data_IF_734833090515
#
_entry.id   IF_734833090515
#
_cell.length_a   1.000
_cell.length_b   1.000
_cell.length_c   1.000
_cell.angle_alpha   90.00
_cell.angle_beta   90.00
_cell.angle_gamma   90.00
#
_symmetry.space_group_name_H-M   'P 1'
#
loop_
_entity.id
_entity.type
_entity.pdbx_description
1 polymer ?
#
# COMPACT_ATOMS: atom_id res chain seq x y z
N UNK A 1 79.45 25.70 19.84
CA UNK A 1 79.60 27.22 19.66
C UNK A 1 78.08 27.96 20.65
N UNK A 2 78.23 28.61 21.86
CA UNK A 2 76.77 29.48 21.94
C UNK A 2 75.55 28.37 21.65
N UNK A 3 74.60 28.57 22.28
CA UNK A 3 73.93 29.86 23.44
C UNK A 3 73.72 29.44 24.26
N UNK A 4 72.61 29.87 25.33
CA UNK A 4 71.85 29.63 26.33
C UNK A 4 70.32 30.39 26.23
N UNK A 5 69.35 29.95 26.89
CA UNK A 5 68.84 30.47 27.61
C UNK A 5 67.24 30.54 27.60
N UNK A 6 66.66 29.72 28.58
CA UNK A 6 65.40 30.20 29.27
C UNK A 6 64.33 31.11 28.72
N UNK A 7 63.10 29.95 28.85
CA UNK A 7 62.09 31.50 29.15
C UNK A 7 61.30 30.46 29.91
N UNK A 8 60.76 30.48 31.41
CA UNK A 8 60.25 31.49 32.15
C UNK A 8 58.56 30.78 31.79
N UNK A 9 58.27 29.97 33.01
CA UNK A 9 56.74 29.91 33.42
C UNK A 9 56.08 31.16 33.77
N UNK A 10 54.79 31.47 34.30
CA UNK A 10 53.72 30.49 35.07
C UNK A 10 52.53 30.68 34.72
N UNK A 11 51.45 29.95 35.36
CA UNK A 11 50.41 30.26 36.61
C UNK A 11 48.82 30.57 35.34
N UNK A 12 48.20 29.67 35.65
CA UNK A 12 46.87 29.81 36.51
C UNK A 12 45.79 30.41 35.34
N UNK A 13 45.47 29.99 34.74
CA UNK A 13 43.47 30.50 34.45
C UNK A 13 42.67 29.60 34.33
N UNK A 14 42.37 29.74 35.86
CA UNK A 14 40.53 29.67 35.63
C UNK A 14 39.69 28.34 34.84
N UNK A 15 38.88 27.51 35.42
CA UNK A 15 38.48 26.49 34.58
C UNK A 15 37.22 27.26 33.71
N UNK A 16 37.55 26.48 32.62
CA UNK A 16 36.53 26.72 31.76
C UNK A 16 35.23 25.17 31.73
N UNK A 17 34.83 25.57 32.45
CA UNK A 17 33.59 24.26 32.00
C UNK A 17 32.92 24.08 31.05
N UNK A 18 33.33 22.89 30.82
CA UNK A 18 33.06 21.84 29.54
C UNK A 18 31.67 21.27 29.85
N UNK A 19 30.59 22.20 30.76
CA UNK A 19 29.17 22.40 30.53
C UNK A 19 28.71 23.24 29.68
N UNK A 20 29.04 23.24 28.17
CA UNK A 20 28.52 23.95 27.21
C UNK A 20 28.40 23.67 25.41
N UNK A 21 28.34 22.18 25.62
CA UNK A 21 28.51 21.95 23.87
C UNK A 21 27.56 21.09 23.38
N UNK A 22 26.15 21.32 24.32
CA UNK A 22 25.12 20.50 23.64
C UNK A 22 23.80 21.78 23.69
N UNK A 23 23.95 22.23 22.77
CA UNK A 23 22.86 23.62 22.69
C UNK A 23 22.39 23.82 21.41
N UNK A 24 23.39 23.34 19.98
CA UNK A 24 22.78 23.90 18.66
C UNK A 24 22.67 22.82 17.53
N UNK A 25 23.04 21.56 17.80
CA UNK A 25 22.80 20.52 17.09
C UNK A 25 21.59 20.59 17.10
N UNK A 26 20.58 20.95 16.67
CA UNK A 26 19.19 20.66 16.31
C UNK A 26 18.77 19.62 15.40
N UNK A 27 19.07 18.25 15.89
CA UNK A 27 18.85 17.36 15.28
C UNK A 27 17.48 17.21 14.40
N UNK A 28 17.84 18.02 13.29
CA UNK A 28 16.86 18.63 12.40
C UNK A 28 15.96 17.20 11.95
N UNK A 29 14.47 16.86 13.00
CA UNK A 29 13.74 15.94 12.88
C UNK A 29 13.31 16.67 11.37
N UNK A 30 12.65 15.55 10.84
CA UNK A 30 11.90 15.97 9.19
C UNK A 30 10.62 16.15 9.25
N UNK A 31 10.29 16.47 10.47
CA UNK A 31 8.90 17.37 11.11
C UNK A 31 8.99 18.63 10.25
N UNK A 32 10.55 19.24 10.32
CA UNK A 32 10.47 21.00 10.30
C UNK A 32 10.16 21.23 8.92
N UNK A 33 10.29 20.67 8.18
CA UNK A 33 9.61 21.56 6.40
C UNK A 33 8.13 21.38 6.11
N UNK A 34 7.61 22.50 5.97
CA UNK A 34 6.18 22.78 6.01
C UNK A 34 5.46 22.34 4.50
N UNK A 35 6.53 22.17 3.66
CA UNK A 35 6.13 21.74 2.37
C UNK A 35 6.17 19.79 2.33
N UNK A 36 6.72 19.31 3.68
CA UNK A 36 6.47 17.83 3.67
C UNK A 36 5.51 17.63 4.69
N UNK A 37 4.80 18.94 5.30
CA UNK A 37 3.88 18.49 6.25
C UNK A 37 2.35 18.93 5.01
N UNK A 38 2.57 19.73 4.78
CA UNK A 38 1.44 20.00 3.67
C UNK A 38 0.99 18.67 2.97
N UNK A 39 2.20 17.91 2.06
CA UNK A 39 2.05 16.99 1.40
C UNK A 39 1.39 16.01 2.41
N UNK A 40 1.82 15.60 3.34
CA UNK A 40 1.89 14.62 4.15
C UNK A 40 -0.29 14.85 4.82
N UNK A 41 -0.44 16.00 4.91
CA UNK A 41 -2.41 16.60 5.07
C UNK A 41 -2.72 16.12 4.18
N UNK A 42 -2.85 16.90 2.83
CA UNK A 42 -3.07 15.88 1.74
C UNK A 42 -3.15 15.16 1.63
N UNK A 43 -2.33 14.01 1.63
CA UNK A 43 -2.36 12.68 1.10
C UNK A 43 -3.35 11.56 2.40
N UNK A 44 -3.16 12.30 3.46
CA UNK A 44 -4.29 11.70 4.89
C UNK A 44 -5.53 12.08 4.47
N UNK A 45 -5.98 13.16 3.86
CA UNK A 45 -7.43 13.78 3.67
C UNK A 45 -7.52 13.05 2.35
N UNK A 46 -6.56 12.82 1.43
CA UNK A 46 -6.99 11.57 0.65
C UNK A 46 -7.77 10.44 0.50
N UNK A 47 -6.90 9.84 1.84
CA UNK A 47 -6.87 8.53 2.35
C UNK A 47 -8.37 8.72 3.48
N UNK A 48 -8.70 9.29 3.82
CA UNK A 48 -10.08 9.14 4.27
C UNK A 48 -10.89 9.94 3.79
N UNK A 49 -10.70 10.58 1.67
CA UNK A 49 -11.93 10.49 1.39
C UNK A 49 -12.18 9.23 0.33
N UNK A 50 -13.24 8.98 -0.38
CA UNK A 50 -14.04 8.37 -1.57
C UNK A 50 -12.88 7.95 -2.36
N UNK A 51 -12.05 6.78 -3.17
CA UNK A 51 -11.44 7.41 -4.03
C UNK A 51 -11.87 7.58 -5.16
N UNK A 52 -11.56 9.06 -5.43
CA UNK A 52 -11.83 9.54 -6.64
C UNK A 52 -11.85 8.26 -7.99
N UNK A 53 -12.80 8.22 -9.20
CA UNK A 53 -12.23 7.57 -10.00
C UNK A 53 -11.48 8.08 -11.23
N UNK A 54 -10.29 8.03 -11.47
CA UNK A 54 -9.61 8.81 -12.69
C UNK A 54 -10.70 8.92 -14.11
N UNK A 55 -10.91 9.35 -14.47
CA UNK A 55 -12.13 9.80 -15.87
C UNK A 55 -10.68 8.97 -16.91
N UNK A 56 -11.15 7.85 -17.73
CA UNK A 56 -10.43 7.60 -18.88
C UNK A 56 -9.91 8.82 -19.86
N UNK A 57 -8.55 8.94 -20.04
CA UNK A 57 -8.16 10.36 -20.75
C UNK A 57 -8.40 9.95 -22.32
N UNK A 58 -9.07 10.10 -23.12
CA UNK A 58 -9.39 9.82 -24.56
C UNK A 58 -7.84 9.69 -25.49
N UNK A 59 -6.88 8.91 -24.65
CA UNK A 59 -5.73 8.86 -24.87
C UNK A 59 -5.78 8.25 -26.79
N UNK A 60 -4.66 8.68 -27.98
CA UNK A 60 -4.80 8.86 -29.25
C UNK A 60 -3.51 7.19 -29.23
N UNK A 61 -3.29 7.21 -28.35
CA UNK A 61 -2.03 5.81 -28.59
C UNK A 61 -2.60 4.20 -27.09
N UNK A 62 -2.98 3.29 -27.41
CA UNK A 62 -3.41 2.06 -26.57
C UNK A 62 -1.96 2.50 -25.56
N UNK A 63 -1.96 2.50 -24.64
CA UNK A 63 -0.79 1.82 -23.69
C UNK A 63 -1.00 0.70 -23.69
N UNK A 64 0.69 -0.16 -23.39
CA UNK A 64 0.61 -1.53 -24.28
C UNK A 64 -0.43 -2.27 -23.42
N UNK A 65 -0.61 -2.74 -21.94
CA UNK A 65 -0.86 -3.29 -21.08
C UNK A 65 -2.14 -3.25 -20.56
N UNK A 66 -3.04 -3.43 -19.96
CA UNK A 66 -4.22 -3.61 -18.94
C UNK A 66 -4.39 -4.92 -18.06
N UNK A 67 -4.37 -4.79 -16.68
CA UNK A 67 -4.06 -5.48 -15.57
C UNK A 67 -5.68 -5.62 -15.43
N UNK A 68 -6.43 -7.06 -15.20
CA UNK A 68 -7.51 -7.26 -14.40
C UNK A 68 -6.87 -8.73 -12.87
N UNK A 69 -7.49 -7.79 -12.12
CA UNK A 69 -7.28 -8.05 -10.58
C UNK A 69 -8.58 -8.75 -9.90
N UNK A 70 -8.78 -10.14 -9.37
CA UNK A 70 -10.21 -10.46 -8.62
C UNK A 70 -9.07 -10.68 -7.72
N UNK A 71 -10.43 -10.39 -6.79
CA UNK A 71 -10.03 -10.71 -5.05
C UNK A 71 -11.20 -11.49 -4.67
N UNK A 72 -10.93 -12.36 -4.12
CA UNK A 72 -11.27 -13.66 -3.12
C UNK A 72 -11.74 -13.30 -1.25
N UNK A 73 -12.40 -13.37 -0.83
CA UNK A 73 -12.54 -13.33 0.34
C UNK A 73 -13.67 -13.62 0.80
N UNK A 74 -13.83 -13.93 2.29
CA UNK A 74 -14.46 -14.48 3.12
C UNK A 74 -15.74 -12.95 4.00
N UNK A 75 -15.04 -12.25 4.29
CA UNK A 75 -15.78 -11.03 5.06
C UNK A 75 -15.59 -9.68 3.98
N UNK A 76 -16.98 -9.11 3.84
CA UNK A 76 -17.28 -7.89 2.68
C UNK A 76 -16.68 -6.81 3.35
N UNK A 77 -16.95 -6.40 4.55
CA UNK A 77 -15.85 -5.14 4.77
C UNK A 77 -14.02 -5.09 4.47
N UNK A 78 -13.67 -6.34 5.02
CA UNK A 78 -12.37 -6.31 4.81
C UNK A 78 -11.77 -6.19 3.51
N UNK A 79 -12.47 -7.17 2.35
CA UNK A 79 -12.71 -7.05 1.33
C UNK A 79 -13.12 -5.59 0.38
N UNK A 80 -13.94 -5.16 0.95
CA UNK A 80 -14.13 -3.90 0.50
C UNK A 80 -12.54 -2.59 1.02
N UNK A 81 -12.22 -2.76 2.26
CA UNK A 81 -11.58 -2.10 2.61
C UNK A 81 -10.25 -2.04 1.39
N UNK A 82 -9.54 -3.56 1.29
CA UNK A 82 -9.09 -3.79 0.69
C UNK A 82 -8.73 -3.28 -0.51
N UNK A 83 -9.73 -2.86 -1.57
CA UNK A 83 -9.75 -2.89 -2.32
C UNK A 83 -9.90 -1.29 -2.60
N UNK A 84 -10.27 -0.56 -1.76
CA UNK A 84 -10.16 0.92 -1.76
C UNK A 84 -8.56 0.87 -1.33
N UNK A 85 -7.52 0.51 -0.57
CA UNK A 85 -6.29 0.34 -0.77
C UNK A 85 -5.69 0.28 -2.23
N UNK A 86 -5.88 -0.85 -2.89
CA UNK A 86 -5.69 -0.87 -4.42
C UNK A 86 -5.81 0.06 -5.10
N UNK A 87 -7.01 0.67 -4.99
CA UNK A 87 -7.52 1.98 -5.85
C UNK A 87 -6.74 2.73 -6.04
N UNK A 88 -6.51 3.27 -4.28
CA UNK A 88 -5.68 4.53 -4.08
C UNK A 88 -4.46 4.43 -4.57
N UNK A 89 -3.68 2.70 -4.32
CA UNK A 89 -2.22 2.75 -4.89
C UNK A 89 -2.21 3.24 -6.04
N UNK A 90 -3.21 2.61 -7.11
CA UNK A 90 -3.10 2.80 -8.70
C UNK A 90 -3.88 4.29 -9.29
N UNK A 91 -4.22 5.28 -7.94
CA UNK A 91 -4.56 6.58 -8.02
C UNK A 91 -3.39 7.07 -8.04
N UNK A 92 -2.08 6.56 -7.08
CA UNK A 92 -1.05 7.53 -6.82
C UNK A 92 -0.06 7.11 -7.86
N UNK A 93 -0.40 6.15 -9.05
CA UNK A 93 0.40 6.08 -9.86
C UNK A 93 -0.23 6.65 -11.16
N UNK A 94 -1.05 7.49 -10.85
CA UNK A 94 -2.17 8.27 -11.87
C UNK A 94 -2.62 7.27 -13.05
N UNK A 95 -3.20 5.87 -12.94
CA UNK A 95 -3.62 5.03 -13.54
C UNK A 95 -5.32 4.85 -13.52
N UNK A 96 -6.40 5.16 -14.43
CA UNK A 96 -7.20 4.64 -14.45
C UNK A 96 -8.01 3.51 -14.19
N UNK A 97 -8.55 3.65 -13.06
CA UNK A 97 -8.89 2.19 -12.45
C UNK A 97 -10.84 2.11 -12.92
N UNK A 98 -11.14 0.83 -12.72
CA UNK A 98 -12.40 0.38 -12.73
C UNK A 98 -12.27 -0.89 -11.74
N UNK A 99 -13.51 -0.88 -10.89
CA UNK A 99 -13.88 -1.64 -9.98
C UNK A 99 -15.25 -2.16 -9.98
N UNK A 100 -15.67 -3.83 -9.58
CA UNK A 100 -17.03 -4.00 -9.42
C UNK A 100 -17.52 -5.34 -8.31
N UNK A 101 -18.30 -5.31 -8.12
CA UNK A 101 -18.80 -6.60 -7.49
C UNK A 101 -19.05 -7.62 -8.25
N UNK A 102 -18.47 -8.77 -7.58
CA UNK A 102 -19.04 -9.80 -8.19
C UNK A 102 -19.94 -10.76 -8.21
N UNK A 103 -21.02 -11.55 -8.39
CA UNK A 103 -21.77 -12.37 -7.47
C UNK A 103 -21.02 -13.34 -6.50
N UNK A 104 -21.46 -13.65 -5.42
CA UNK A 104 -20.63 -14.61 -4.17
C UNK A 104 -20.98 -15.83 -4.82
N UNK A 105 -20.38 -16.62 -4.26
CA UNK A 105 -20.62 -18.39 -4.37
C UNK A 105 -20.65 -18.58 -3.40
N UNK A 106 -21.77 -19.43 -3.20
CA UNK A 106 -22.33 -20.19 -2.07
C UNK A 106 -22.47 -21.26 -2.04
N UNK A 107 -21.68 -21.98 -1.37
CA UNK A 107 -21.42 -23.38 -0.48
C UNK A 107 -22.22 -24.14 0.60
N UNK A 108 -22.87 -24.88 0.13
CA UNK A 108 -23.48 -25.51 1.40
C UNK A 108 -23.97 -27.25 1.58
N UNK A 109 -23.54 -27.61 2.93
CA UNK A 109 -23.21 -28.95 3.37
C UNK A 109 -24.38 -28.98 4.31
N UNK A 110 -24.92 -29.87 4.32
CA UNK A 110 -25.79 -30.84 5.44
C UNK A 110 -24.98 -31.21 6.32
N UNK A 111 -25.16 -31.48 7.90
CA UNK A 111 -24.61 -31.83 8.74
C UNK A 111 -25.59 -32.52 9.74
N UNK A 112 -25.07 -34.30 10.03
CA UNK A 112 -26.33 -34.21 11.14
C UNK A 112 -25.97 -33.38 12.71
N UNK A 113 -26.76 -33.09 13.11
CA UNK A 113 -26.44 -31.71 14.45
C UNK A 113 -26.07 -33.00 15.40
N UNK A 114 -26.07 -33.99 16.02
CA UNK A 114 -26.40 -34.81 16.82
C UNK A 114 -25.55 -36.34 16.34
N UNK A 115 -23.76 -36.56 17.22
CA UNK A 115 -22.92 -37.68 16.50
C UNK A 115 -23.72 -38.90 16.57
N UNK A 116 -24.76 -39.34 17.03
CA UNK A 116 -25.84 -40.70 16.98
C UNK A 116 -27.14 -40.37 16.73
N UNK A 117 -27.54 -41.49 16.18
CA UNK A 117 -29.49 -41.84 15.92
C UNK A 117 -30.58 -40.44 15.62
N UNK A 118 -29.88 -38.82 15.31
CA UNK A 118 -31.11 -38.07 15.36
C UNK A 118 -31.36 -37.95 14.39
N UNK A 119 -31.38 -38.89 13.50
CA UNK A 119 -31.16 -37.86 11.93
C UNK A 119 -32.35 -36.88 11.34
N UNK A 120 -33.45 -36.57 12.07
CA UNK A 120 -34.08 -35.85 11.86
C UNK A 120 -33.59 -33.89 12.53
N UNK A 121 -32.21 -33.92 12.93
CA UNK A 121 -31.81 -32.84 13.55
C UNK A 121 -30.49 -32.39 12.88
N UNK A 122 -30.99 -31.61 11.88
CA UNK A 122 -29.65 -31.70 10.66
C UNK A 122 -29.44 -29.93 10.53
N UNK A 123 -28.27 -29.63 10.76
CA UNK A 123 -27.40 -28.19 10.78
C UNK A 123 -27.44 -27.99 9.08
N UNK A 124 -27.60 -27.11 8.49
CA UNK A 124 -27.25 -26.37 7.30
C UNK A 124 -26.02 -25.43 7.38
N UNK A 125 -25.24 -25.82 6.87
CA UNK A 125 -23.93 -24.96 7.03
C UNK A 125 -23.45 -24.41 5.53
N UNK A 126 -22.97 -23.19 5.54
CA UNK A 126 -22.57 -22.30 4.58
C UNK A 126 -21.21 -21.98 4.59
N UNK A 127 -20.48 -21.51 2.94
CA UNK A 127 -19.23 -20.75 2.87
C UNK A 127 -19.95 -19.87 2.11
N UNK A 128 -19.77 -18.72 2.17
CA UNK A 128 -20.32 -17.74 1.57
C UNK A 128 -18.49 -17.12 0.78
N UNK A 129 -18.03 -16.94 -0.40
CA UNK A 129 -17.08 -16.55 -0.92
C UNK A 129 -17.47 -15.58 -1.93
N UNK A 130 -17.42 -14.31 -1.38
CA UNK A 130 -17.18 -12.22 -1.98
C UNK A 130 -15.94 -12.63 -2.50
N UNK A 131 -16.62 -11.91 -4.06
CA UNK A 131 -15.65 -11.61 -4.99
C UNK A 131 -15.52 -9.85 -5.56
N UNK A 132 -14.24 -9.41 -5.72
CA UNK A 132 -14.51 -8.38 -6.47
C UNK A 132 -13.47 -8.45 -7.43
N UNK A 133 -14.09 -7.56 -8.61
CA UNK A 133 -12.88 -7.49 -9.25
C UNK A 133 -12.34 -5.60 -9.53
N UNK A 134 -11.38 -5.42 -9.77
CA UNK A 134 -10.57 -4.15 -10.26
C UNK A 134 -9.76 -4.08 -11.37
N UNK A 135 -10.04 -4.00 -12.13
CA UNK A 135 -9.33 -3.21 -13.90
C UNK A 135 -8.56 -2.02 -13.82
N UNK A 136 -7.02 -2.30 -13.76
CA UNK A 136 -6.18 -0.96 -14.27
C UNK A 136 -5.71 -1.30 -15.34
N UNK A 137 -6.21 -0.09 -16.28
CA UNK A 137 -5.93 0.19 -17.38
C UNK A 137 -4.76 1.18 -17.67
N UNK A 138 -3.60 1.35 -18.85
CA UNK A 138 -2.64 1.81 -19.05
C UNK A 138 -1.33 2.02 -18.66
N UNK A 139 -1.20 0.88 -17.81
CA UNK A 139 0.21 0.77 -17.39
C UNK A 139 1.78 0.51 -18.24
N UNK A 140 2.56 0.85 -18.23
CA UNK A 140 3.64 0.68 -18.80
C UNK A 140 3.67 -1.05 -18.28
N UNK A 141 4.41 -1.90 -18.88
CA UNK A 141 4.89 -3.33 -18.60
C UNK A 141 5.93 -3.22 -17.63
N UNK A 142 6.58 -2.50 -17.23
CA UNK A 142 7.60 -2.71 -16.51
C UNK A 142 7.12 -2.34 -15.01
N UNK A 143 5.87 -1.65 -15.10
CA UNK A 143 5.22 -0.92 -13.95
C UNK A 143 4.44 -2.12 -13.45
N UNK A 144 3.85 -2.66 -14.27
CA UNK A 144 2.92 -4.02 -13.70
C UNK A 144 3.19 -4.56 -12.38
N UNK A 145 4.72 -5.45 -13.05
CA UNK A 145 4.90 -6.12 -11.64
C UNK A 145 5.47 -6.09 -10.47
N UNK A 146 5.93 -4.38 -10.44
CA UNK A 146 5.62 -3.50 -9.19
C UNK A 146 4.73 -3.24 -8.54
N UNK A 147 4.16 -3.05 -9.17
CA UNK A 147 2.18 -2.70 -8.75
C UNK A 147 1.92 -4.34 -8.41
N UNK A 148 1.81 -4.94 -8.99
CA UNK A 148 1.89 -6.51 -8.01
C UNK A 148 2.39 -7.22 -7.39
N UNK A 149 3.44 -6.88 -6.89
CA UNK A 149 4.28 -7.27 -6.15
C UNK A 149 3.67 -6.46 -4.70
N UNK A 150 3.39 -5.22 -5.30
CA UNK A 150 3.46 -4.71 -3.96
C UNK A 150 1.68 -4.65 -3.23
N UNK A 151 1.04 -5.13 -4.19
CA UNK A 151 -0.37 -5.54 -4.32
C UNK A 151 -0.40 -6.99 -2.95
N UNK A 152 0.58 -8.12 -3.75
CA UNK A 152 0.54 -8.96 -3.01
C UNK A 152 1.25 -9.08 -1.79
N UNK A 153 2.64 -8.21 -1.71
CA UNK A 153 3.09 -7.71 -0.14
C UNK A 153 1.81 -7.47 0.94
N UNK A 154 1.19 -6.55 0.09
CA UNK A 154 0.25 -6.28 1.30
C UNK A 154 -1.55 -6.68 1.71
N UNK A 155 -1.53 -7.89 1.39
CA UNK A 155 -2.44 -8.61 1.24
C UNK A 155 -2.70 -9.35 2.49
N UNK A 156 -4.00 -8.78 2.85
CA UNK A 156 -4.47 -9.69 3.94
C UNK A 156 -4.32 -11.16 3.88
N UNK A 157 -4.39 -12.08 5.07
CA UNK A 157 -3.85 -13.23 4.98
C UNK A 157 -5.13 -14.27 4.64
N UNK A 158 -6.55 -13.69 4.68
CA UNK A 158 -7.67 -14.34 4.22
C UNK A 158 -8.08 -14.39 2.68
N UNK A 159 -7.30 -13.61 1.97
CA UNK A 159 -7.54 -13.12 0.97
C UNK A 159 -6.63 -14.16 -0.62
N UNK A 160 -7.26 -14.56 -1.58
CA UNK A 160 -6.94 -15.13 -2.82
C UNK A 160 -6.70 -13.89 -3.80
N UNK A 161 -5.85 -13.61 -4.47
CA UNK A 161 -5.76 -12.85 -5.33
C UNK A 161 -5.43 -13.25 -6.51
N UNK A 162 -5.74 -13.44 -7.96
CA UNK A 162 -5.91 -13.34 -8.74
C UNK A 162 -5.96 -12.52 -10.27
N UNK A 163 -4.26 -12.84 -10.98
CA UNK A 163 -4.01 -11.43 -11.76
C UNK A 163 -4.27 -12.30 -13.17
N UNK A 164 -4.56 -11.19 -14.03
CA UNK A 164 -4.70 -11.53 -15.54
C UNK A 164 -4.08 -10.49 -15.93
N UNK A 165 -2.87 -10.55 -16.67
CA UNK A 165 -2.48 -9.45 -17.89
C UNK A 165 -3.10 -9.46 -18.84
N UNK A 166 -3.03 -8.72 -19.72
CA UNK A 166 -3.56 -8.06 -20.68
C UNK A 166 -2.33 -7.37 -21.64
N UNK A 167 -1.72 -7.79 -22.78
CA UNK A 167 -0.69 -7.34 -23.44
C UNK A 167 -1.69 -6.86 -24.96
N UNK A 168 -1.67 -5.54 -25.23
CA UNK A 168 -2.20 -5.32 -26.54
C UNK A 168 -0.90 -5.32 -27.53
N UNK A 169 -0.49 -6.46 -28.50
CA UNK A 169 -0.11 -6.51 -29.55
C UNK A 169 -1.21 -6.12 -30.47
N UNK A 170 -0.09 -5.01 -31.81
CA UNK A 170 -1.00 -4.71 -32.69
C UNK A 170 -1.06 -5.94 -33.78
N UNK A 171 -1.77 -5.70 -34.78
CA UNK A 171 -1.73 -6.70 -35.43
C UNK A 171 -0.65 -6.18 -36.83
N UNK A 172 -0.15 -7.56 -36.99
CA UNK A 172 0.78 -7.31 -38.42
C UNK A 172 0.01 -6.69 -39.64
N UNK A 173 0.00 -5.42 -40.31
CA UNK A 173 -0.80 -5.42 -41.28
C UNK A 173 -0.10 -6.29 -42.53
#
# INVERSE_FOLDING_TARGET
MFMLRRFTGPMWSTGRSISSMWSKGRCMQSTDRPELRARTIECIESVLSKPTAVAKTKRSTPLPCSLNVLIRGLSIPLLDAYLRFCLSAAHSLSSPTRHGALPTRIQRWSVLSSPHVHKTAWTQLERRVHRRVFGVYGMHEEVIPKFIWYVERHAPPDMKLEFSIHDYVKPEQ
#
